data_IF_254566051546
#
_entry.id   IF_254566051546
#
_cell.length_a   1.000
_cell.length_b   1.000
_cell.length_c   1.000
_cell.angle_alpha   90.00
_cell.angle_beta   90.00
_cell.angle_gamma   90.00
#
_symmetry.space_group_name_H-M   'P 1'
#
loop_
_entity.id
_entity.type
_entity.pdbx_description
1 polymer ?
#
# COMPACT_ATOMS: atom_id res chain seq x y z
N UNK A 1 -13.44 -2.95 -7.39
CA UNK A 1 -12.57 -2.64 -7.44
C UNK A 1 -11.95 -2.69 -8.91
N UNK A 2 -12.21 -3.82 -9.53
CA UNK A 2 -11.83 -4.17 -10.93
C UNK A 2 -12.76 -3.04 -11.67
N UNK A 3 -13.99 -3.28 -11.55
CA UNK A 3 -14.48 -2.35 -12.44
C UNK A 3 -14.17 -1.21 -12.49
N UNK A 4 -13.95 -0.53 -11.54
CA UNK A 4 -13.27 0.91 -11.50
C UNK A 4 -11.97 1.07 -12.30
N UNK A 5 -11.13 0.03 -12.34
CA UNK A 5 -9.65 0.26 -12.72
C UNK A 5 -10.09 0.16 -14.36
N UNK A 6 -11.16 -1.09 -14.73
CA UNK A 6 -11.43 -0.66 -16.23
C UNK A 6 -12.17 0.56 -16.19
N UNK A 7 -12.87 1.17 -15.67
CA UNK A 7 -13.59 2.22 -15.67
C UNK A 7 -12.40 3.28 -16.19
N UNK A 8 -11.73 3.30 -15.15
CA UNK A 8 -10.68 4.85 -15.14
C UNK A 8 -9.58 4.32 -16.31
N UNK A 9 -9.28 2.82 -17.25
CA UNK A 9 -8.44 2.43 -17.98
C UNK A 9 -9.31 2.76 -19.52
N UNK A 10 -11.05 2.49 -19.67
CA UNK A 10 -11.66 2.41 -20.50
C UNK A 10 -11.69 4.21 -20.56
N UNK A 11 -12.35 4.87 -20.15
CA UNK A 11 -12.44 6.43 -19.60
C UNK A 11 -11.02 7.42 -20.86
N UNK A 12 -9.99 7.01 -20.14
CA UNK A 12 -8.68 7.20 -20.42
C UNK A 12 -8.49 7.11 -22.00
N UNK A 13 -8.49 5.35 -22.29
CA UNK A 13 -8.11 4.75 -24.16
C UNK A 13 -9.35 5.84 -24.87
N UNK A 14 -10.55 6.36 -24.44
CA UNK A 14 -11.19 7.13 -25.13
C UNK A 14 -10.81 8.75 -25.34
N UNK A 15 -9.86 9.00 -24.81
CA UNK A 15 -9.44 10.65 -24.87
C UNK A 15 -8.12 10.05 -25.51
N UNK A 16 -7.53 9.42 -25.83
CA UNK A 16 -6.35 8.68 -26.91
C UNK A 16 -6.43 7.39 -27.62
N UNK A 17 -6.80 7.72 -29.11
CA UNK A 17 -7.23 6.37 -30.49
C UNK A 17 -5.52 6.05 -30.99
N UNK A 18 -4.91 4.94 -30.74
CA UNK A 18 -4.11 4.15 -30.95
C UNK A 18 -2.35 4.01 -30.37
N UNK A 19 -2.42 2.65 -29.60
CA UNK A 19 -1.28 1.91 -29.63
C UNK A 19 -1.65 0.55 -28.94
N UNK A 20 -1.35 -0.46 -29.69
CA UNK A 20 -1.43 -1.93 -29.75
C UNK A 20 0.31 -2.04 -29.45
N UNK A 21 0.30 -2.39 -28.34
CA UNK A 21 1.62 -3.21 -27.52
C UNK A 21 1.88 -4.73 -27.11
N UNK A 22 2.13 -6.17 -27.49
CA UNK A 22 2.03 -7.04 -27.13
C UNK A 22 2.53 -6.83 -25.20
N UNK A 23 2.44 -7.97 -24.24
CA UNK A 23 2.86 -8.10 -23.11
C UNK A 23 3.89 -8.56 -22.89
N UNK A 24 5.48 -8.53 -22.59
CA UNK A 24 6.29 -9.70 -22.54
C UNK A 24 6.40 -10.33 -21.33
N UNK A 25 6.83 -11.25 -21.23
CA UNK A 25 6.41 -12.53 -20.43
C UNK A 25 7.28 -11.91 -19.39
N UNK A 26 6.65 -11.76 -17.89
CA UNK A 26 7.10 -11.66 -16.69
C UNK A 26 8.42 -12.74 -16.18
N UNK A 27 9.27 -12.02 -15.80
CA UNK A 27 10.26 -13.26 -15.03
C UNK A 27 9.89 -13.67 -13.79
N UNK A 28 9.86 -14.74 -13.47
CA UNK A 28 9.41 -15.39 -11.60
C UNK A 28 10.70 -14.35 -11.28
N UNK A 29 10.66 -14.27 -9.64
CA UNK A 29 11.61 -13.39 -8.91
C UNK A 29 12.39 -14.57 -8.08
N UNK A 30 13.70 -14.38 -8.42
CA UNK A 30 14.28 -15.16 -7.32
C UNK A 30 13.79 -15.60 -5.84
N UNK A 31 13.99 -16.46 -5.24
CA UNK A 31 13.67 -16.41 -4.02
C UNK A 31 13.84 -15.89 -2.89
N UNK A 32 14.98 -15.14 -2.68
CA UNK A 32 15.85 -13.95 -1.95
C UNK A 32 15.54 -12.25 -2.68
N UNK A 33 14.26 -12.44 -3.85
CA UNK A 33 14.09 -10.92 -4.01
C UNK A 33 13.13 -10.30 -2.73
N UNK A 34 13.53 -9.43 -2.51
CA UNK A 34 12.40 -8.48 -1.43
C UNK A 34 11.15 -7.93 -1.69
N UNK A 35 11.35 -7.61 -3.20
CA UNK A 35 10.36 -7.08 -4.01
C UNK A 35 10.14 -7.49 -5.41
N UNK A 36 9.23 -7.61 -5.72
CA UNK A 36 8.59 -7.82 -7.03
C UNK A 36 8.17 -6.48 -7.82
N UNK A 37 8.43 -5.97 -9.03
CA UNK A 37 8.13 -5.09 -9.62
C UNK A 37 7.70 -5.13 -11.25
N UNK A 38 6.59 -5.61 -11.19
CA UNK A 38 5.83 -5.81 -13.13
C UNK A 38 5.77 -4.43 -13.63
N UNK A 39 6.41 -4.49 -14.84
CA UNK A 39 6.39 -2.88 -15.60
C UNK A 39 4.61 -3.17 -16.23
N UNK A 40 4.25 -1.63 -16.39
CA UNK A 40 2.94 -1.69 -17.33
C UNK A 40 3.27 -1.16 -18.57
N UNK A 41 2.14 -1.01 -18.93
CA UNK A 41 1.30 -0.18 -20.13
C UNK A 41 0.70 1.54 -20.30
N UNK A 42 0.30 1.50 -18.70
CA UNK A 42 -1.04 2.14 -18.81
C UNK A 42 -0.18 3.65 -18.29
N UNK A 43 -1.04 4.16 -17.49
CA UNK A 43 -0.92 5.53 -16.60
C UNK A 43 -0.63 4.81 -15.20
N UNK A 44 -1.60 4.52 -15.20
CA UNK A 44 -1.71 3.50 -13.53
C UNK A 44 -0.35 2.43 -13.12
N UNK A 45 -0.37 2.99 -12.12
CA UNK A 45 0.87 1.99 -11.01
C UNK A 45 -0.16 1.47 -9.85
N UNK A 46 0.23 0.57 -9.32
CA UNK A 46 -0.21 0.02 -8.39
C UNK A 46 0.45 -0.51 -7.34
N UNK A 47 0.87 -0.31 -5.76
CA UNK A 47 1.63 -0.98 -5.04
C UNK A 47 1.22 -1.17 -4.08
N UNK A 48 2.13 -2.10 -3.21
CA UNK A 48 1.66 -3.15 -2.05
C UNK A 48 2.61 -2.64 -0.99
N UNK A 49 3.01 -1.76 -0.33
CA UNK A 49 4.00 -2.12 0.86
C UNK A 49 4.06 -2.85 1.80
N UNK A 50 3.07 -3.26 2.18
CA UNK A 50 2.20 -4.13 3.51
C UNK A 50 1.66 -5.51 3.11
N UNK A 51 1.55 -6.08 2.51
CA UNK A 51 1.05 -7.27 2.27
C UNK A 51 2.57 -8.43 2.59
N UNK A 52 3.40 -8.14 2.29
CA UNK A 52 4.82 -8.86 2.29
C UNK A 52 4.12 -9.66 3.56
N UNK A 53 4.76 -11.38 3.72
CA UNK A 53 4.49 -12.30 4.60
C UNK A 53 6.04 -13.35 4.22
N UNK A 54 7.30 -12.61 3.82
CA UNK A 54 8.60 -13.24 3.88
C UNK A 54 9.49 -13.00 5.11
N UNK A 55 9.02 -13.25 6.15
CA UNK A 55 9.66 -13.14 7.66
C UNK A 55 11.35 -13.49 7.49
N UNK A 56 12.16 -12.47 7.54
CA UNK A 56 13.66 -12.54 7.40
C UNK A 56 14.25 -13.21 8.56
N UNK A 57 15.11 -13.99 8.47
CA UNK A 57 15.92 -14.53 9.58
C UNK A 57 16.20 -13.62 10.39
N UNK A 58 16.83 -12.98 10.30
CA UNK A 58 17.40 -11.93 11.09
C UNK A 58 16.38 -10.80 11.49
N UNK A 59 15.15 -10.86 11.41
CA UNK A 59 14.24 -10.63 12.41
C UNK A 59 14.35 -9.70 13.84
N UNK A 60 14.58 -11.36 14.23
CA UNK A 60 14.86 -10.93 15.96
C UNK A 60 13.75 -10.88 16.66
N UNK A 61 12.52 -10.94 16.19
CA UNK A 61 11.26 -10.73 16.96
C UNK A 61 10.95 -11.67 18.61
N UNK A 62 10.57 -11.08 18.98
CA UNK A 62 9.98 -12.00 20.70
C UNK A 62 9.08 -12.77 20.46
N UNK A 63 8.11 -12.06 19.34
CA UNK A 63 7.17 -12.48 19.03
C UNK A 63 6.67 -14.00 18.18
N UNK A 64 5.79 -14.73 18.93
CA UNK A 64 5.11 -15.64 17.41
C UNK A 64 4.65 -15.13 16.75
N UNK A 65 5.12 -16.01 15.08
CA UNK A 65 4.88 -15.36 13.69
C UNK A 65 3.11 -15.12 13.31
N UNK A 66 2.24 -15.81 14.67
CA UNK A 66 0.53 -15.64 14.68
C UNK A 66 0.28 -13.95 15.00
N UNK A 67 1.09 -13.99 15.45
CA UNK A 67 1.40 -12.50 15.98
C UNK A 67 1.71 -11.54 15.34
N UNK A 68 2.44 -11.88 14.75
CA UNK A 68 3.03 -10.57 13.87
C UNK A 68 2.77 -10.66 12.69
N UNK A 69 2.12 -11.51 12.22
CA UNK A 69 1.30 -11.33 11.07
C UNK A 69 -0.39 -10.57 11.00
N UNK A 70 -0.72 -10.24 12.08
CA UNK A 70 -1.73 -9.62 12.44
C UNK A 70 -1.34 -8.06 12.22
N UNK A 71 -0.06 -7.81 12.10
CA UNK A 71 0.03 -6.11 11.30
C UNK A 71 0.32 -6.34 10.29
N UNK A 72 0.10 -7.29 9.32
CA UNK A 72 0.11 -7.32 7.87
C UNK A 72 -1.49 -6.99 7.46
N UNK A 73 -1.45 -6.16 6.29
CA UNK A 73 -2.15 -6.05 5.43
C UNK A 73 -2.73 -7.28 4.34
N UNK A 74 -3.17 -8.02 4.82
CA UNK A 74 -3.41 -9.54 4.76
C UNK A 74 -3.97 -9.71 3.42
N UNK A 75 -3.72 -10.38 2.25
CA UNK A 75 -4.16 -10.77 0.90
C UNK A 75 -4.73 -9.23 0.24
N UNK A 76 -3.88 -8.19 0.41
CA UNK A 76 -3.79 -7.21 -0.78
C UNK A 76 -3.19 -7.02 -1.85
N UNK A 77 -2.03 -8.30 -1.91
CA UNK A 77 -1.84 -8.57 -3.34
C UNK A 77 -2.10 -9.56 -3.74
N UNK A 78 -3.45 -10.43 -3.23
CA UNK A 78 -4.14 -11.09 -4.21
C UNK A 78 -5.36 -10.62 -4.58
N UNK A 79 -5.59 -9.24 -3.87
CA UNK A 79 -6.97 -8.13 -4.57
C UNK A 79 -6.47 -7.64 -5.63
N UNK A 80 -5.05 -7.33 -5.72
CA UNK A 80 -4.82 -6.67 -7.01
C UNK A 80 -4.39 -7.20 -8.09
N UNK A 81 -3.77 -8.77 -7.69
CA UNK A 81 -3.34 -9.66 -8.62
C UNK A 81 -3.73 -9.92 -10.11
N UNK A 82 -4.64 -9.22 -10.56
CA UNK A 82 -4.94 -8.73 -12.09
C UNK A 82 -4.49 -7.82 -12.72
N UNK A 83 -4.17 -6.72 -11.58
CA UNK A 83 -3.86 -5.38 -12.48
C UNK A 83 -2.54 -5.89 -13.57
N UNK A 84 -1.57 -6.66 -13.34
CA UNK A 84 -0.62 -6.42 -14.51
C UNK A 84 -1.14 -7.45 -15.62
N UNK A 85 -2.27 -7.78 -16.03
CA UNK A 85 -2.80 -8.20 -17.04
C UNK A 85 -3.87 -7.01 -17.65
N UNK A 86 -4.16 -5.89 -17.25
CA UNK A 86 -4.76 -4.70 -17.31
C UNK A 86 -3.60 -3.94 -17.97
N UNK A 87 -2.39 -4.41 -18.14
CA UNK A 87 -1.20 -3.24 -18.42
C UNK A 87 -0.98 -2.37 -17.12
N UNK A 88 -1.59 -2.80 -15.86
CA UNK A 88 -1.18 -1.67 -15.08
C UNK A 88 0.18 -2.15 -14.39
N UNK A 89 1.12 -1.01 -13.86
CA UNK A 89 2.59 -1.26 -13.13
C UNK A 89 1.90 -1.90 -11.86
N UNK A 90 2.88 -3.42 -11.22
CA UNK A 90 2.30 -3.57 -9.90
C UNK A 90 3.71 -3.36 -9.23
N UNK A 91 4.09 -3.15 -8.08
CA UNK A 91 5.05 -3.29 -7.03
C UNK A 91 4.40 -3.74 -5.76
N UNK A 92 5.20 -5.04 -5.35
CA UNK A 92 4.75 -5.46 -4.01
C UNK A 92 5.86 -5.68 -3.38
N UNK A 93 5.96 -5.31 -1.87
CA UNK A 93 6.74 -5.64 -0.83
C UNK A 93 6.54 -7.39 -0.72
N UNK A 94 7.86 -7.58 -0.21
CA UNK A 94 7.73 -9.37 0.25
C UNK A 94 8.15 -9.42 1.34
N UNK A 95 8.32 -8.51 2.46
CA UNK A 95 9.05 -8.38 3.72
C UNK A 95 7.85 -7.58 4.54
N UNK A 96 7.55 -8.13 5.82
CA UNK A 96 6.27 -7.85 6.88
C UNK A 96 6.60 -6.29 6.93
N UNK A 97 5.94 -5.10 7.12
CA UNK A 97 5.96 -3.72 7.35
C UNK A 97 6.63 -3.97 8.95
N UNK A 98 6.25 -4.77 9.39
CA UNK A 98 6.88 -4.78 11.44
C UNK A 98 8.49 -5.00 11.62
N UNK A 99 8.92 -5.87 9.93
CA UNK A 99 10.29 -5.54 9.94
C UNK A 99 10.74 -4.38 9.64
N UNK A 100 10.30 -3.84 8.14
CA UNK A 100 10.26 -2.37 8.32
C UNK A 100 9.24 -1.41 7.09
N UNK A 101 8.66 -0.57 7.70
CA UNK A 101 7.62 0.26 7.56
C UNK A 101 7.89 0.89 5.67
N UNK A 102 7.47 -0.21 4.61
CA UNK A 102 8.33 0.81 3.26
C UNK A 102 7.30 2.45 3.51
N UNK A 103 5.89 2.56 3.84
CA UNK A 103 5.06 3.77 3.91
C UNK A 103 5.57 4.58 5.29
N UNK A 104 6.71 4.81 5.65
CA UNK A 104 7.49 5.60 6.21
C UNK A 104 9.06 6.14 5.74
N UNK A 105 8.90 7.35 6.02
CA UNK A 105 10.23 8.09 5.74
C UNK A 105 11.28 7.32 6.13
N UNK A 106 12.62 7.59 6.13
CA UNK A 106 13.98 6.94 6.92
C UNK A 106 14.19 7.66 8.12
N UNK A 107 13.72 9.08 8.21
CA UNK A 107 14.06 9.79 9.10
C UNK A 107 12.38 9.16 10.49
N UNK A 108 11.95 8.52 10.03
CA UNK A 108 10.66 8.32 11.19
C UNK A 108 11.54 7.36 12.31
N UNK A 109 12.71 7.02 12.13
CA UNK A 109 13.43 6.25 13.49
C UNK A 109 13.00 6.29 14.64
N UNK A 110 13.01 5.75 15.96
CA UNK A 110 12.82 5.54 16.96
C UNK A 110 14.00 5.06 17.42
N UNK A 111 14.99 6.67 17.95
CA UNK A 111 16.36 5.88 18.12
C UNK A 111 16.33 5.50 19.84
N UNK A 112 15.12 5.28 20.55
CA UNK A 112 15.14 4.59 21.64
C UNK A 112 15.24 2.92 21.54
N UNK A 113 14.86 2.43 19.89
CA UNK A 113 15.11 1.22 19.54
C UNK A 113 16.79 0.78 19.71
N UNK A 114 17.39 1.81 19.21
CA UNK A 114 18.86 1.43 19.15
C UNK A 114 20.15 1.34 20.06
N UNK A 115 20.77 0.37 19.65
CA UNK A 115 22.06 0.37 20.45
C UNK A 115 23.22 1.11 19.52
N UNK A 116 23.28 2.60 20.43
CA UNK A 116 24.09 3.28 19.38
C UNK A 116 23.31 4.74 19.35
N UNK A 117 24.09 5.68 18.64
CA UNK A 117 23.85 6.63 18.15
C UNK A 117 23.37 7.09 16.24
N UNK A 118 21.90 6.96 15.99
CA UNK A 118 22.19 7.09 14.71
C UNK A 118 22.50 8.00 13.72
N UNK A 119 23.32 8.11 13.08
CA UNK A 119 24.00 9.15 12.23
C UNK A 119 23.53 10.11 11.24
N UNK A 120 22.17 9.46 10.90
CA UNK A 120 21.48 10.12 9.72
C UNK A 120 20.58 10.87 10.56
N UNK A 121 19.75 12.17 9.77
CA UNK A 121 18.45 13.08 9.99
C UNK A 121 17.56 11.95 10.57
N UNK A 122 16.78 12.51 11.82
CA UNK A 122 15.38 12.37 12.39
C UNK A 122 14.62 13.71 12.22
N UNK A 123 13.74 13.14 11.77
CA UNK A 123 12.17 13.91 11.84
C UNK A 123 11.85 14.67 12.60
N UNK A 124 11.66 15.83 13.05
CA UNK A 124 11.68 17.29 13.94
C UNK A 124 9.43 17.18 13.53
N UNK A 125 8.87 16.83 13.21
CA UNK A 125 7.51 17.31 12.82
C UNK A 125 6.99 16.42 13.93
N UNK A 126 6.30 17.22 14.95
CA UNK A 126 4.96 16.78 16.08
C UNK A 126 4.45 15.84 15.39
N UNK A 127 3.86 15.60 14.64
CA UNK A 127 2.68 14.86 14.18
C UNK A 127 3.16 13.46 13.56
N UNK A 128 4.40 13.52 12.98
CA UNK A 128 5.37 12.22 12.98
C UNK A 128 5.88 11.21 14.05
N UNK A 129 6.75 12.41 15.00
CA UNK A 129 6.73 11.67 16.25
C UNK A 129 5.73 11.45 16.80
N UNK A 130 4.81 11.73 16.77
CA UNK A 130 3.67 11.22 17.43
C UNK A 130 3.28 9.58 17.15
N UNK A 131 3.49 9.48 15.93
CA UNK A 131 3.28 7.64 15.53
C UNK A 131 4.70 7.65 15.71
N UNK A 132 5.58 7.88 15.79
CA UNK A 132 7.05 7.02 16.34
C UNK A 132 6.66 6.92 17.69
N UNK A 133 6.35 8.09 18.62
CA UNK A 133 6.47 7.54 19.73
C UNK A 133 4.95 6.09 20.57
N UNK A 134 4.28 5.88 19.26
CA UNK A 134 3.50 4.82 19.43
C UNK A 134 3.86 3.43 18.78
N UNK A 135 5.31 3.84 18.52
CA UNK A 135 5.96 2.81 18.21
C UNK A 135 5.38 2.18 16.87
N UNK A 136 5.20 2.97 15.86
CA UNK A 136 4.71 2.79 14.50
C UNK A 136 5.81 3.65 13.27
N UNK A 137 6.69 3.92 13.69
CA UNK A 137 8.14 4.72 12.38
C UNK A 137 8.65 3.79 11.76
N UNK A 138 9.47 3.79 10.87
CA UNK A 138 10.20 2.90 10.24
C UNK A 138 10.32 1.51 10.83
N UNK A 139 11.13 1.34 12.28
CA UNK A 139 10.78 0.05 12.22
C UNK A 139 10.11 -0.04 13.11
N UNK A 140 9.02 -0.74 13.40
CA UNK A 140 8.15 -0.99 14.48
C UNK A 140 8.44 -1.64 15.69
N UNK A 141 7.97 -0.88 17.02
CA UNK A 141 8.35 -1.30 18.07
C UNK A 141 8.03 -1.86 18.90
N UNK A 142 6.35 -1.38 18.69
CA UNK A 142 5.32 -2.26 19.39
C UNK A 142 3.79 -2.84 18.20
N UNK A 143 3.39 -3.82 18.32
CA UNK A 143 2.13 -4.61 17.31
C UNK A 143 0.82 -3.56 17.95
N UNK A 144 -0.16 -3.72 17.49
CA UNK A 144 -1.17 -2.57 16.96
C UNK A 144 -2.14 -3.28 19.15
N UNK A 145 -1.26 -3.99 19.40
CA UNK A 145 -1.77 -4.65 20.76
C UNK A 145 -1.21 -3.98 21.39
N UNK A 146 0.16 -3.36 21.38
CA UNK A 146 0.95 -2.61 22.56
C UNK A 146 1.89 -3.65 22.53
N UNK A 147 2.12 -5.30 22.32
CA UNK A 147 3.52 -5.90 22.65
C UNK A 147 4.66 -5.22 22.36
N UNK A 148 5.65 -5.23 23.15
CA UNK A 148 7.04 -5.29 22.47
C UNK A 148 7.44 -6.18 21.24
N UNK A 149 8.09 -5.94 20.02
CA UNK A 149 8.74 -6.85 19.26
C UNK A 149 9.66 -7.13 19.78
N UNK A 150 10.64 -6.35 20.16
CA UNK A 150 11.89 -6.65 20.14
C UNK A 150 12.32 -6.85 21.82
N UNK A 151 12.87 -7.33 22.59
CA UNK A 151 13.49 -7.91 23.93
C UNK A 151 15.23 -7.17 23.88
N UNK A 152 15.58 -7.02 23.00
CA UNK A 152 16.70 -6.11 22.52
C UNK A 152 16.49 -4.80 21.82
N UNK A 153 17.52 -4.27 22.11
CA UNK A 153 17.74 -2.82 21.15
C UNK A 153 18.57 -3.82 19.79
N UNK A 154 18.34 -3.10 18.32
CA UNK A 154 18.40 -3.07 17.48
C UNK A 154 19.86 -2.48 17.26
N UNK A 155 21.51 -3.21 16.73
CA UNK A 155 22.40 -2.01 16.03
C UNK A 155 22.25 -1.18 14.68
N UNK A 156 22.51 -0.18 14.97
CA UNK A 156 22.72 0.68 13.87
C UNK A 156 22.77 -0.07 12.11
N UNK A 157 23.63 -1.06 12.47
CA UNK A 157 24.42 -1.53 11.22
C UNK A 157 22.70 -2.53 10.49
N UNK A 158 22.25 -3.22 11.34
CA UNK A 158 20.92 -3.77 11.57
C UNK A 158 19.97 -2.81 10.83
N UNK A 159 19.48 -2.01 11.27
CA UNK A 159 18.39 -0.78 10.59
C UNK A 159 19.05 -0.43 9.30
N UNK A 160 20.35 -0.44 9.06
CA UNK A 160 20.58 -0.19 7.51
C UNK A 160 20.52 -0.54 6.52
N UNK A 161 20.89 -2.24 7.01
CA UNK A 161 20.73 -3.20 6.33
C UNK A 161 19.20 -3.05 5.73
N UNK A 162 18.61 -3.08 6.57
CA UNK A 162 17.35 -3.15 6.42
C UNK A 162 16.60 -2.26 5.66
N UNK A 163 17.32 -0.95 5.66
CA UNK A 163 16.96 -0.07 4.47
C UNK A 163 17.66 -0.27 3.33
N UNK A 164 18.91 -0.31 3.49
CA UNK A 164 19.13 -1.28 1.93
C UNK A 164 18.98 -2.21 1.21
N UNK A 165 17.91 -3.38 1.94
CA UNK A 165 17.81 -4.42 1.66
C UNK A 165 16.27 -4.10 1.21
N UNK A 166 15.53 -3.44 1.59
CA UNK A 166 14.26 -3.56 1.97
C UNK A 166 13.70 -1.91 1.07
N UNK A 167 13.73 -0.99 1.98
CA UNK A 167 13.70 0.47 1.45
C UNK A 167 13.83 1.12 0.42
N UNK A 168 15.06 1.02 0.00
CA UNK A 168 15.57 1.89 -0.79
C UNK A 168 15.16 0.74 -2.23
N UNK A 169 14.67 -0.68 -2.39
CA UNK A 169 14.34 -1.38 -3.74
C UNK A 169 13.37 -1.26 -3.62
N UNK A 170 12.65 -0.98 -2.81
CA UNK A 170 11.16 -0.85 -2.82
C UNK A 170 11.06 0.66 -3.54
N UNK A 171 11.40 1.61 -2.84
CA UNK A 171 11.17 3.17 -3.54
C UNK A 171 11.48 3.33 -4.32
N UNK A 172 13.07 2.54 -5.27
CA UNK A 172 13.17 2.58 -6.41
C UNK A 172 12.09 2.14 -7.50
N UNK A 173 11.75 1.26 -6.65
CA UNK A 173 10.67 0.21 -8.36
C UNK A 173 9.52 1.12 -8.24
N UNK A 174 8.71 1.51 -6.84
CA UNK A 174 7.91 2.85 -7.81
C UNK A 174 8.13 3.72 -8.20
N UNK A 175 9.44 4.70 -7.71
CA UNK A 175 9.67 5.49 -8.61
C UNK A 175 9.79 5.28 -10.01
N UNK A 176 10.74 4.23 -10.60
CA UNK A 176 11.03 3.52 -11.66
C UNK A 176 8.83 3.71 -12.29
N UNK A 177 8.30 3.00 -11.99
CA UNK A 177 6.59 2.62 -12.76
C UNK A 177 5.91 3.44 -12.37
N UNK A 178 6.08 4.94 -11.69
CA UNK A 178 5.60 6.38 -12.06
C UNK A 178 6.38 7.36 -12.91
N UNK A 179 8.13 6.95 -13.21
CA UNK A 179 8.30 8.08 -14.27
C UNK A 179 8.60 7.20 -15.48
N UNK A 180 8.51 5.73 -15.55
CA UNK A 180 7.78 5.16 -17.00
C UNK A 180 6.56 5.44 -17.27
N UNK A 181 5.22 5.58 -16.69
CA UNK A 181 4.42 5.69 -17.08
C UNK A 181 4.01 6.90 -17.44
N UNK A 182 4.55 8.08 -16.40
CA UNK A 182 4.87 9.49 -16.72
C UNK A 182 5.50 9.80 -18.02
N UNK A 183 6.29 9.48 -18.23
CA UNK A 183 7.10 9.51 -19.52
C UNK A 183 6.22 9.14 -20.72
N UNK A 184 5.56 8.14 -20.93
CA UNK A 184 4.77 7.93 -22.03
C UNK A 184 3.76 8.34 -22.28
N UNK A 185 2.76 8.73 -21.27
CA UNK A 185 1.65 9.69 -21.54
C UNK A 185 1.25 10.61 -20.74
N UNK A 186 2.63 12.08 -19.96
CA UNK A 186 2.41 12.87 -19.36
C UNK A 186 1.51 13.43 -18.26
N UNK A 187 1.32 11.72 -18.07
CA UNK A 187 0.76 11.85 -16.75
C UNK A 187 0.95 10.24 -15.98
N UNK A 188 0.75 10.37 -14.69
CA UNK A 188 0.28 9.15 -13.90
C UNK A 188 -0.04 9.20 -12.55
N UNK A 189 -0.91 8.18 -12.46
CA UNK A 189 -2.01 7.75 -11.23
C UNK A 189 -1.45 6.56 -10.40
N UNK A 190 -0.99 6.58 -9.42
CA UNK A 190 -0.08 5.80 -8.68
C UNK A 190 -1.51 5.59 -7.67
N UNK A 191 -1.97 4.33 -7.21
CA UNK A 191 -2.67 3.99 -6.00
C UNK A 191 -1.73 2.97 -5.32
N UNK A 192 -1.48 3.74 -3.94
CA UNK A 192 -0.99 3.13 -2.76
C UNK A 192 -2.34 2.34 -2.18
N UNK A 193 -1.75 0.95 -2.43
CA UNK A 193 -2.96 -0.18 -1.84
C UNK A 193 -2.78 -0.65 -0.25
N UNK A 194 -3.83 -0.51 0.50
CA UNK A 194 -3.88 -0.84 1.65
C UNK A 194 -5.04 -1.75 2.32
N UNK A 195 -5.13 -2.07 3.64
CA UNK A 195 -6.39 -2.73 4.22
C UNK A 195 -6.30 -2.01 5.18
N UNK A 196 -7.42 -2.12 5.74
CA UNK A 196 -7.76 -1.76 7.35
C UNK A 196 -8.45 -2.46 8.23
N UNK A 197 -8.33 -2.83 9.41
CA UNK A 197 -9.58 -3.09 10.43
C UNK A 197 -11.15 -3.00 9.99
N UNK A 198 -11.36 -3.65 10.65
CA UNK A 198 -13.38 -3.48 10.52
C UNK A 198 -13.40 -2.30 11.79
N UNK A 199 -13.17 -2.66 12.64
CA UNK A 199 -13.01 -1.67 13.65
C UNK A 199 -11.26 -1.18 13.86
N UNK A 200 -11.00 0.29 14.63
CA UNK A 200 -10.01 0.49 14.90
C UNK A 200 -9.32 0.32 16.57
N UNK A 201 -7.84 -0.67 16.28
CA UNK A 201 -7.64 -1.00 17.51
C UNK A 201 -7.85 0.12 18.60
N UNK A 202 -7.75 -0.57 19.62
CA UNK A 202 -7.81 0.70 21.24
C UNK A 202 -6.57 1.46 21.08
N UNK A 203 -5.45 0.94 20.30
CA UNK A 203 -3.72 1.57 20.33
C UNK A 203 -3.78 2.58 19.26
N UNK A 204 -5.14 2.77 18.02
CA UNK A 204 -5.17 3.47 17.31
C UNK A 204 -4.89 4.98 17.12
N UNK A 205 -3.66 5.53 16.43
CA UNK A 205 -3.03 6.58 16.80
C UNK A 205 -4.12 7.55 16.62
N UNK A 206 -4.54 7.22 15.88
CA UNK A 206 -6.59 8.40 16.15
C UNK A 206 -7.63 7.65 15.91
N UNK A 207 -8.84 7.95 16.87
CA UNK A 207 -9.99 7.69 16.57
C UNK A 207 -10.28 6.12 17.18
N UNK A 208 -9.50 5.59 18.21
CA UNK A 208 -9.67 4.63 18.68
C UNK A 208 -10.99 3.95 18.51
N UNK A 209 -11.39 2.74 18.59
CA UNK A 209 -12.78 1.94 18.34
C UNK A 209 -13.87 2.44 17.59
N UNK A 210 -13.40 3.44 16.29
CA UNK A 210 -14.06 3.88 15.15
C UNK A 210 -14.33 2.73 13.87
N UNK A 211 -15.45 2.28 13.85
CA UNK A 211 -15.78 1.44 12.51
C UNK A 211 -15.68 2.06 11.19
N UNK A 212 -15.06 1.21 10.64
CA UNK A 212 -13.97 1.73 9.35
C UNK A 212 -15.60 1.85 8.42
N UNK A 213 -15.55 2.52 7.22
CA UNK A 213 -15.76 2.36 5.91
C UNK A 213 -15.26 1.03 5.34
N UNK A 214 -16.01 0.73 4.43
CA UNK A 214 -15.73 -0.02 4.09
C UNK A 214 -14.49 -0.30 2.80
N UNK A 215 -14.52 1.37 2.38
CA UNK A 215 -12.98 2.30 1.50
C UNK A 215 -12.58 3.39 2.08
N UNK A 216 -11.46 3.34 2.33
CA UNK A 216 -11.38 5.39 2.62
C UNK A 216 -10.35 5.72 1.20
N UNK A 217 -10.25 6.66 1.27
CA UNK A 217 -9.56 7.21 0.61
C UNK A 217 -8.93 8.29 0.66
N UNK A 218 -7.73 8.55 0.25
CA UNK A 218 -6.45 9.30 1.31
C UNK A 218 -5.43 9.99 0.18
N UNK A 219 -5.71 11.18 -0.31
CA UNK A 219 -4.67 12.22 -0.68
C UNK A 219 -4.29 13.21 -0.26
N UNK A 220 -4.29 13.23 1.05
CA UNK A 220 -3.23 13.85 1.80
C UNK A 220 -4.38 16.02 1.72
N UNK A 221 -5.51 15.73 1.81
CA UNK A 221 -6.43 16.99 1.69
C UNK A 221 -6.09 17.39 0.18
N UNK A 222 -6.15 16.73 -0.94
CA UNK A 222 -5.86 17.32 -2.52
C UNK A 222 -4.54 17.67 -2.92
N UNK A 223 -3.78 17.57 -1.95
CA UNK A 223 -2.39 18.03 -2.09
C UNK A 223 -1.90 16.79 -3.12
N UNK A 224 -1.66 15.61 -2.84
CA UNK A 224 -1.10 14.70 -3.65
C UNK A 224 -1.97 14.32 -4.89
N UNK A 225 -3.21 14.34 -5.22
CA UNK A 225 -3.78 14.05 -6.46
C UNK A 225 -4.61 15.30 -6.91
N UNK A 226 -5.34 15.38 -7.99
CA UNK A 226 -6.77 16.51 -8.49
C UNK A 226 -7.88 15.59 -7.60
N UNK A 227 -8.57 16.93 -7.22
CA UNK A 227 -9.83 16.30 -6.52
C UNK A 227 -10.51 16.10 -7.38
N UNK A 228 -10.98 15.87 -8.66
CA UNK A 228 -11.87 16.16 -9.48
C UNK A 228 -11.23 14.09 -9.39
N UNK A 229 -10.04 13.84 -9.57
CA UNK A 229 -9.77 12.21 -9.64
C UNK A 229 -10.10 11.43 -8.49
N UNK A 230 -9.75 11.59 -7.01
CA UNK A 230 -10.79 11.64 -5.83
C UNK A 230 -12.01 11.64 -5.73
N UNK A 231 -12.37 12.29 -6.29
CA UNK A 231 -13.99 12.55 -6.39
C UNK A 231 -14.56 11.12 -7.27
N UNK A 232 -14.02 11.05 -8.20
CA UNK A 232 -14.28 9.84 -9.86
C UNK A 232 -14.02 8.76 -8.75
N UNK A 233 -13.32 8.17 -8.22
CA UNK A 233 -12.73 7.03 -7.29
C UNK A 233 -14.25 7.06 -6.99
N UNK A 234 -14.03 7.59 -5.37
CA UNK A 234 -15.23 7.72 -4.24
C UNK A 234 -16.80 7.68 -4.76
N UNK A 235 -16.99 8.62 -6.21
CA UNK A 235 -18.66 8.21 -6.95
C UNK A 235 -18.24 6.52 -7.06
N UNK A 236 -17.54 6.45 -8.07
CA UNK A 236 -17.50 4.79 -8.55
C UNK A 236 -17.66 3.73 -8.13
N UNK A 237 -17.07 3.98 -6.01
CA UNK A 237 -16.97 2.91 -5.11
C UNK A 237 -18.38 3.18 -4.74
N UNK A 238 -19.16 4.42 -4.12
CA UNK A 238 -20.44 4.41 -4.06
C UNK A 238 -21.64 3.94 -4.93
N UNK A 239 -21.20 4.22 -6.27
CA UNK A 239 -22.10 3.32 -7.13
C UNK A 239 -22.28 2.09 -7.00
N UNK A 240 -20.77 1.27 -6.62
CA UNK A 240 -20.72 0.03 -6.35
C UNK A 240 -21.63 -0.47 -4.69
N UNK A 241 -22.38 0.15 -4.57
CA UNK A 241 -22.59 0.03 -3.26
C UNK A 241 -21.83 -0.06 -2.05
N UNK A 242 -20.70 0.83 -2.08
CA UNK A 242 -19.89 -0.02 -0.90
C UNK A 242 -19.80 1.65 -0.37
N UNK A 243 -19.48 2.16 1.25
CA UNK A 243 -19.39 2.94 2.17
C UNK A 243 -18.04 3.73 1.61
N UNK A 244 -17.72 4.19 1.54
CA UNK A 244 -16.62 5.65 1.55
C UNK A 244 -16.48 6.86 2.21
N UNK A 245 -15.01 6.63 2.79
CA UNK A 245 -15.12 7.84 3.44
C UNK A 245 -13.33 8.27 2.68
N UNK A 246 -13.31 9.66 2.69
CA UNK A 246 -12.44 10.48 1.78
C UNK A 246 -11.40 11.26 3.20
N UNK A 247 -10.09 11.05 2.98
CA UNK A 247 -9.08 11.64 3.99
C UNK A 247 -9.47 11.69 5.27
N UNK A 248 -10.44 10.13 6.15
CA UNK A 248 -10.35 10.16 7.14
C UNK A 248 -11.18 8.87 7.39
N UNK A 249 -10.71 7.90 8.14
CA UNK A 249 -9.08 8.60 9.54
C UNK A 249 -7.77 8.81 8.65
N UNK A 250 -7.72 8.44 7.50
CA UNK A 250 -6.35 7.64 6.71
C UNK A 250 -6.37 9.32 5.35
N UNK A 251 -4.83 9.94 5.97
CA UNK A 251 -5.19 10.77 4.35
C UNK A 251 -4.20 10.23 3.58
N UNK A 252 -3.59 9.26 3.87
CA UNK A 252 -2.21 9.09 3.30
C UNK A 252 -1.00 9.41 3.74
N UNK A 253 0.15 8.52 3.88
CA UNK A 253 1.26 8.86 4.35
C UNK A 253 2.54 9.22 3.70
N UNK A 254 3.56 8.77 3.83
CA UNK A 254 5.06 8.69 2.79
C UNK A 254 4.82 8.16 1.42
N UNK A 255 4.07 7.04 1.01
CA UNK A 255 4.12 6.68 -0.36
C UNK A 255 3.28 8.08 -1.22
N UNK A 256 2.37 8.22 -0.90
CA UNK A 256 1.61 9.26 -1.76
C UNK A 256 2.43 10.63 -1.16
N UNK A 257 3.03 11.27 -0.44
CA UNK A 257 3.37 12.40 -0.04
C UNK A 257 4.52 12.35 -0.77
N UNK A 258 5.38 11.51 -1.36
CA UNK A 258 6.65 11.55 -1.64
C UNK A 258 6.34 11.47 -3.40
N UNK A 259 5.44 10.81 -3.66
CA UNK A 259 5.17 10.84 -5.23
C UNK A 259 3.86 11.13 -5.60
N UNK A 260 2.85 11.88 -5.46
CA UNK A 260 2.08 12.52 -5.48
C UNK A 260 2.85 14.65 -5.56
N UNK A 261 2.27 14.44 -7.27
CA UNK A 261 2.69 16.24 -7.25
C UNK A 261 1.68 16.19 -8.16
N UNK A 262 0.47 16.88 -8.14
CA UNK A 262 -0.69 17.02 -9.02
C UNK A 262 -0.28 18.19 -10.17
N UNK A 263 0.52 19.54 -9.75
CA UNK A 263 0.95 20.41 -10.09
C UNK A 263 1.70 19.85 -11.44
N UNK A 264 2.59 18.88 -11.51
CA UNK A 264 3.20 17.90 -12.86
C UNK A 264 2.58 16.57 -13.30
N UNK A 265 1.13 16.77 -13.19
CA UNK A 265 0.42 15.72 -13.68
C UNK A 265 0.56 14.09 -12.80
N UNK A 266 1.30 14.49 -11.82
CA UNK A 266 1.35 13.23 -10.91
C UNK A 266 0.64 13.03 -10.09
N UNK A 267 -0.23 12.00 -9.88
CA UNK A 267 -1.38 11.80 -8.69
C UNK A 267 -0.96 10.18 -8.03
N UNK A 268 -1.22 10.77 -6.91
CA UNK A 268 -0.82 9.35 -6.01
C UNK A 268 -1.58 9.39 -4.82
N UNK A 269 -2.68 8.67 -4.29
CA UNK A 269 -3.54 8.07 -3.81
C UNK A 269 -3.56 6.93 -3.12
N UNK A 270 -3.99 6.91 -1.48
CA UNK A 270 -4.05 5.50 -0.41
C UNK A 270 -5.00 5.08 -0.98
N UNK A 271 -5.31 3.43 -1.07
CA UNK A 271 -6.02 3.24 -0.90
C UNK A 271 -6.61 2.57 0.27
N UNK A 272 -7.81 2.14 1.12
CA UNK A 272 -7.83 1.79 2.29
C UNK A 272 -8.76 0.49 2.01
N UNK A 273 -8.67 -0.93 1.75
CA UNK A 273 -9.91 -1.84 2.09
C UNK A 273 -10.43 -2.17 3.20
N UNK A 274 -11.62 -2.11 3.79
CA UNK A 274 -12.07 -2.87 5.13
C UNK A 274 -11.72 -4.15 5.12
N UNK A 275 -10.92 -5.12 5.73
CA UNK A 275 -10.59 -6.46 6.00
C UNK A 275 -12.06 -7.22 5.82
N UNK A 276 -12.95 -6.76 6.65
CA UNK A 276 -14.30 -7.72 7.11
C UNK A 276 -14.80 -7.87 5.01
N UNK A 277 -14.38 -6.97 4.54
CA UNK A 277 -15.00 -7.49 2.43
C UNK A 277 -14.47 -8.53 2.05
N UNK A 278 -13.23 -8.86 2.79
CA UNK A 278 -12.75 -10.29 2.13
C UNK A 278 -12.20 -11.00 3.17
N UNK A 279 -11.79 -10.65 4.20
CA UNK A 279 -10.99 -11.91 4.67
C UNK A 279 -11.56 -12.05 6.55
N UNK A 280 -11.77 -13.34 7.10
CA UNK A 280 -12.26 -13.49 8.72
C UNK A 280 -10.63 -12.52 9.24
N UNK A 281 -10.93 -11.70 10.11
CA UNK A 281 -9.62 -11.06 11.03
C UNK A 281 -8.93 -11.15 12.00
N UNK A 282 -9.70 -12.82 12.84
CA UNK A 282 -9.36 -13.74 13.95
C UNK A 282 -8.49 -14.35 13.31
N UNK A 283 -8.73 -15.10 12.22
CA UNK A 283 -8.01 -16.28 11.15
C UNK A 283 -7.34 -15.76 10.39
N UNK A 284 -7.26 -14.42 10.05
CA UNK A 284 -6.92 -14.57 8.26
C UNK A 284 -7.19 -14.76 7.26
N UNK A 285 -7.76 -16.33 7.20
CA UNK A 285 -8.61 -16.77 6.63
C UNK A 285 -9.03 -15.40 5.16
N UNK A 286 -8.97 -16.04 4.03
CA UNK A 286 -9.93 -15.21 3.01
C UNK A 286 -11.08 -16.00 2.94
N UNK A 287 -11.95 -15.16 3.03
CA UNK A 287 -13.43 -15.83 2.84
C UNK A 287 -13.76 -15.91 0.98
N UNK A 288 -14.89 -16.49 0.99
CA UNK A 288 -15.33 -17.01 -0.28
C UNK A 288 -15.79 -16.00 -1.26
N UNK A 289 -16.58 -15.38 -0.44
CA UNK A 289 -17.78 -14.18 -0.90
C UNK A 289 -16.93 -13.20 -1.37
N UNK A 290 -15.54 -12.80 -0.08
CA UNK A 290 -14.61 -11.75 -0.99
C UNK A 290 -13.89 -11.82 -2.34
N UNK A 291 -13.80 -13.30 -2.80
CA UNK A 291 -13.56 -13.51 -4.55
C UNK A 291 -14.49 -12.70 -4.83
N UNK A 292 -16.12 -12.27 -5.05
CA UNK A 292 -16.99 -11.34 -5.61
C UNK A 292 -16.57 -10.00 -5.78
N UNK A 293 -15.58 -9.64 -4.99
CA UNK A 293 -14.48 -8.18 -5.46
C UNK A 293 -13.72 -8.66 -6.76
N UNK A 294 -13.44 -9.48 -7.63
CA UNK A 294 -12.92 -9.73 -8.15
C UNK A 294 -13.50 -10.44 -9.66
N UNK A 295 -14.99 -11.03 -9.56
CA UNK A 295 -15.81 -12.13 -10.14
C UNK A 295 -17.06 -11.42 -11.15
N UNK A 296 -16.99 -10.04 -10.80
CA UNK A 296 -18.56 -9.66 -10.70
C UNK A 296 -18.85 -8.71 -12.42
N UNK A 297 -17.67 -8.89 -12.95
CA UNK A 297 -18.39 -8.52 -14.46
C UNK A 297 -17.81 -9.52 -15.66
N UNK A 298 -17.42 -11.59 -15.19
CA UNK A 298 -17.41 -12.43 -16.20
C UNK A 298 -18.81 -13.12 -16.29
N UNK A 299 -19.85 -12.65 -15.64
CA UNK A 299 -20.71 -13.55 -16.49
C UNK A 299 -21.86 -12.50 -17.15
N UNK A 300 -22.29 -11.12 -17.53
CA UNK A 300 -22.74 -10.54 -17.57
C UNK A 300 -22.90 -10.27 -19.67
N UNK A 301 -21.64 -10.16 -20.06
CA UNK A 301 -21.56 -10.49 -21.13
C UNK A 301 -21.72 -11.80 -22.20
N UNK A 302 -22.31 -12.87 -21.63
CA UNK A 302 -22.51 -14.28 -23.01
C UNK A 302 -24.10 -14.28 -23.20
N UNK A 303 -25.17 -13.38 -22.69
CA UNK A 303 -26.57 -13.14 -23.06
C UNK A 303 -26.98 -11.88 -23.87
N UNK A 304 -26.14 -11.31 -24.36
CA UNK A 304 -26.24 -10.89 -25.38
C UNK A 304 -25.98 -10.93 -26.83
N UNK A 305 -26.41 -12.48 -27.63
CA UNK A 305 -26.95 -12.28 -29.16
C UNK A 305 -28.15 -12.23 -29.84
#
# INVERSE_FOLDING_TARGET
MHAALKLIHHRFQQAQPGVTGSPGLATQPSSTATVTAVPGSTPLVLDSPHSGTRYPDDFGSALDLATLRRAEDTHVEKIYAFAPALGVAWVEAHFPRIYLDANRDTTELDTSLLDGDWPDPISTDPKVLSKVRLGKGLIWKFTDQGEPIYQRQLTVAEVRARIDRCWRPYHAAVAQAIDAAHARRGYSIHLNCHSMPAVAGRFATEFPGLEHADFVIGDRDGTTASPALSALICEHLRACGYSVEYNHPYKGVELVRRYGNPAQHRHSIQVEINRKLYMDEQTLAQMPEGCLLYTSDAADEEDSV
#
